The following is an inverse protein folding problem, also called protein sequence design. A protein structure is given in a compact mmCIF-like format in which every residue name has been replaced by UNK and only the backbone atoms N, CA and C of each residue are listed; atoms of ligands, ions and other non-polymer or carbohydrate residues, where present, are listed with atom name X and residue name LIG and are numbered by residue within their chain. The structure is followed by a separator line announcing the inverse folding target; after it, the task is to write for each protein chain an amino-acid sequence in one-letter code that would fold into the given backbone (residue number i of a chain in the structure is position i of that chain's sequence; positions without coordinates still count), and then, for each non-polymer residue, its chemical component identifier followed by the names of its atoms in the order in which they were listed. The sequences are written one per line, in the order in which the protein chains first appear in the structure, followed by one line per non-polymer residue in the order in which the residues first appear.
data_IF_229776771835
#
_entry.id   IF_229776771835
#
_cell.length_a   1.000
_cell.length_b   1.000
_cell.length_c   1.000
_cell.angle_alpha   90.00
_cell.angle_beta   90.00
_cell.angle_gamma   90.00
#
_symmetry.space_group_name_H-M   'P 1'
#
loop_
_entity.id
_entity.type
_entity.pdbx_description
1 polymer ?
#
# COMPACT_ATOMS: atom_id res chain seq x y z
N UNK A 1 9.27 -15.47 5.84
CA UNK A 1 9.09 -14.63 4.58
C UNK A 1 7.94 -14.44 4.32
N UNK A 2 7.48 -13.04 3.82
CA UNK A 2 5.96 -12.35 3.51
C UNK A 2 5.99 -13.19 1.87
N UNK A 3 5.30 -13.85 1.67
CA UNK A 3 4.94 -14.29 0.17
C UNK A 3 4.25 -13.77 -0.49
N UNK A 4 4.08 -13.02 -1.76
CA UNK A 4 3.37 -11.99 -2.31
C UNK A 4 1.73 -12.05 -1.71
N UNK A 5 1.09 -13.32 -1.81
CA UNK A 5 0.07 -14.01 -1.62
C UNK A 5 -0.54 -13.65 -0.16
N UNK A 6 0.53 -13.31 1.17
CA UNK A 6 0.68 -13.15 2.34
C UNK A 6 0.48 -11.16 2.25
N UNK A 7 1.64 -10.50 1.51
CA UNK A 7 1.44 -8.92 1.31
C UNK A 7 -0.36 -8.69 0.74
N UNK A 8 -0.32 -9.23 -0.52
CA UNK A 8 -2.36 -8.56 -0.98
C UNK A 8 -3.33 -9.25 0.40
N UNK A 9 -3.15 -10.44 0.90
CA UNK A 9 -4.00 -10.54 2.17
C UNK A 9 -4.25 -9.19 3.03
N UNK A 10 -2.60 -9.12 3.49
CA UNK A 10 -2.45 -7.76 4.82
C UNK A 10 -3.09 -6.87 4.16
N UNK A 11 -2.67 -6.35 3.23
CA UNK A 11 -3.01 -4.78 2.53
C UNK A 11 -4.67 -5.05 1.83
N UNK A 12 -5.31 -6.26 2.07
CA UNK A 12 -6.79 -6.46 1.85
C UNK A 12 -7.45 -5.88 3.17
N UNK A 13 -7.00 -6.90 3.90
CA UNK A 13 -7.28 -6.55 5.97
C UNK A 13 -7.19 -5.20 6.45
N UNK A 14 -5.86 -4.19 6.36
CA UNK A 14 -5.81 -2.78 6.62
C UNK A 14 -6.60 -2.09 5.89
N UNK A 15 -6.79 -2.36 4.20
CA UNK A 15 -7.83 -1.61 3.64
C UNK A 15 -8.93 -1.53 4.32
N UNK A 16 -9.72 -2.69 4.65
CA UNK A 16 -10.56 -2.87 4.92
C UNK A 16 -11.03 -2.26 6.49
N UNK A 17 -9.62 -2.50 7.50
CA UNK A 17 -9.80 -1.48 8.64
C UNK A 17 -10.04 -0.29 8.61
N UNK A 18 -9.54 0.32 7.88
CA UNK A 18 -8.73 1.89 7.63
C UNK A 18 -9.68 2.47 6.75
N UNK A 19 -10.66 2.02 5.72
CA UNK A 19 -11.50 2.45 4.68
C UNK A 19 -12.26 2.06 4.48
N UNK A 20 -13.11 0.56 5.67
CA UNK A 20 -13.81 -0.01 5.24
C UNK A 20 -14.33 -0.72 4.03
N UNK A 21 -13.07 -0.38 2.91
CA UNK A 21 -13.16 -0.95 1.61
C UNK A 21 -12.65 -2.66 1.52
N UNK A 22 -12.94 -2.91 0.96
CA UNK A 22 -12.45 -4.65 0.90
C UNK A 22 -12.58 -5.50 -0.79
N UNK A 23 -11.80 -4.21 -1.32
CA UNK A 23 -11.32 -4.35 -3.09
C UNK A 23 -9.79 -4.86 -3.36
N UNK A 24 -10.07 -6.16 -3.67
CA UNK A 24 -8.84 -7.03 -4.67
C UNK A 24 -8.37 -6.07 -5.45
N UNK A 25 -8.77 -5.24 -5.88
CA UNK A 25 -8.03 -4.57 -7.14
C UNK A 25 -7.03 -3.56 -6.53
N UNK A 26 -7.76 -2.57 -5.52
CA UNK A 26 -7.12 -1.63 -4.95
C UNK A 26 -5.79 -2.38 -3.88
N UNK A 27 -5.85 -3.49 -3.41
CA UNK A 27 -4.77 -4.26 -2.94
C UNK A 27 -3.44 -4.15 -4.04
N UNK A 28 -3.89 -5.00 -5.11
CA UNK A 28 -3.33 -5.40 -6.30
C UNK A 28 -2.73 -3.49 -6.41
N UNK A 29 -3.67 -3.07 -7.10
CA UNK A 29 -3.08 -1.85 -7.33
C UNK A 29 -1.81 -0.89 -6.69
N UNK A 30 -2.25 -1.23 -5.11
CA UNK A 30 -0.91 -0.36 -4.38
C UNK A 30 0.16 -0.90 -3.89
N UNK A 31 -0.12 -2.02 -4.32
CA UNK A 31 1.11 -2.81 -4.20
C UNK A 31 2.03 -2.84 -5.49
N UNK A 32 1.47 -2.58 -6.51
CA UNK A 32 2.17 -2.53 -7.91
C UNK A 32 2.40 -0.85 -7.86
N UNK A 33 1.78 -0.49 -7.49
CA UNK A 33 2.40 1.40 -7.17
C UNK A 33 3.52 1.72 -6.66
N UNK A 34 3.49 0.98 -5.48
CA UNK A 34 4.71 0.52 -4.21
C UNK A 34 5.71 0.08 -5.04
N UNK A 35 5.98 -1.18 -5.73
CA UNK A 35 6.78 -1.68 -6.41
C UNK A 35 7.93 -0.61 -7.47
N UNK A 36 6.93 -0.09 -8.06
CA UNK A 36 7.22 1.37 -8.74
C UNK A 36 7.70 2.15 -8.04
N UNK A 37 7.69 2.58 -7.38
CA UNK A 37 8.41 3.97 -6.55
C UNK A 37 9.46 3.22 -6.14
N UNK A 38 10.27 4.98 -5.56
CA UNK A 38 11.67 4.42 -5.47
C UNK A 38 11.85 5.34 -4.26
N UNK A 39 10.63 5.49 -3.52
CA UNK A 39 10.95 6.12 -1.97
C UNK A 39 9.73 6.09 -1.40
N UNK A 40 9.05 5.81 -0.21
CA UNK A 40 8.00 6.09 0.46
C UNK A 40 6.95 7.53 0.10
N UNK A 41 7.85 8.45 0.45
CA UNK A 41 7.43 10.17 -0.61
C UNK A 41 6.69 9.62 -1.85
N UNK A 42 7.27 9.58 -2.45
CA UNK A 42 7.11 9.14 -3.90
C UNK A 42 5.89 8.37 -4.45
N UNK A 43 5.52 6.93 -3.47
CA UNK A 43 4.38 6.29 -3.25
C UNK A 43 3.28 7.13 -2.69
N UNK A 44 3.52 7.80 -1.30
CA UNK A 44 2.54 8.51 -0.56
C UNK A 44 2.06 9.55 -1.69
N UNK A 45 2.98 10.51 -2.24
CA UNK A 45 2.51 11.41 -3.68
C UNK A 45 1.68 10.88 -4.85
N UNK A 46 2.29 9.18 -5.18
CA UNK A 46 1.89 8.92 -6.40
C UNK A 46 -0.27 8.16 -5.46
N UNK A 47 -0.47 8.26 -4.36
CA UNK A 47 -1.40 7.86 -4.18
C UNK A 47 -2.88 8.95 -4.05
N UNK A 48 -1.90 10.14 -3.28
CA UNK A 48 -2.52 11.37 -3.07
C UNK A 48 -3.12 12.13 -4.72
N UNK A 49 -2.17 12.07 -5.84
CA UNK A 49 -2.34 11.87 -7.03
C UNK A 49 -3.80 11.27 -7.41
N UNK A 50 -3.59 9.86 -7.14
CA UNK A 50 -4.50 9.18 -8.30
C UNK A 50 -6.10 9.49 -7.19
N UNK A 51 -6.55 10.11 -6.12
CA UNK A 51 -7.26 10.64 -5.27
C UNK A 51 -7.90 9.20 -5.04
N UNK A 52 -7.43 8.24 -4.92
CA UNK A 52 -7.56 7.19 -4.73
C UNK A 52 -7.79 6.43 -3.27
N UNK A 53 -7.35 6.99 -2.63
CA UNK A 53 -7.34 7.22 -0.92
C UNK A 53 -7.59 8.70 -0.61
N UNK A 54 -8.69 9.07 0.29
CA UNK A 54 -8.32 9.82 1.42
C UNK A 54 -7.08 9.71 2.07
N UNK A 55 -6.13 10.22 1.87
CA UNK A 55 -4.98 9.70 2.52
C UNK A 55 -4.76 11.19 3.93
N UNK A 56 -5.77 10.73 4.47
CA UNK A 56 -5.44 11.31 5.86
C UNK A 56 -4.87 10.30 6.77
N UNK A 57 -4.89 11.14 8.35
CA UNK A 57 -3.58 10.35 9.46
C UNK A 57 -3.64 8.80 9.35
N UNK A 58 -4.62 7.99 9.09
CA UNK A 58 -5.12 6.32 9.32
C UNK A 58 -4.22 6.00 7.60
N UNK A 59 -4.88 6.47 7.09
CA UNK A 59 -4.34 6.13 5.49
C UNK A 59 -2.50 6.24 5.00
N UNK A 60 -2.34 7.85 5.49
CA UNK A 60 -0.65 7.30 5.47
C UNK A 60 -0.19 6.62 6.17
N UNK A 61 0.00 6.60 7.57
CA UNK A 61 0.32 5.41 8.06
C UNK A 61 0.60 3.87 7.38
N UNK A 62 -0.95 3.57 7.24
CA UNK A 62 -1.13 2.69 6.15
C UNK A 62 -0.28 2.48 4.90
N UNK A 63 0.32 3.42 4.22
CA UNK A 63 0.66 3.42 2.94
C UNK A 63 2.50 3.49 3.63
N UNK A 64 2.95 3.93 4.42
CA UNK A 64 4.25 3.99 5.07
C UNK A 64 4.40 2.72 5.25
N UNK A 65 3.72 1.98 6.02
CA UNK A 65 3.65 0.76 6.51
C UNK A 65 4.05 -0.98 5.19
N UNK A 66 2.97 -0.26 4.24
CA UNK A 66 2.72 -1.06 2.93
C UNK A 66 4.17 -1.10 2.09
N UNK A 67 5.01 0.34 2.17
CA UNK A 67 6.04 0.53 1.09
C UNK A 67 7.03 0.00 2.25
N UNK A 68 7.29 -0.20 3.82
CA UNK A 68 8.33 -0.59 4.31
C UNK A 68 8.07 -1.83 4.04
N UNK A 69 6.88 -2.54 3.71
CA UNK A 69 6.71 -4.73 3.52
C UNK A 69 7.19 -4.59 2.45
N UNK A 70 6.97 -3.63 1.16
CA UNK A 70 7.29 -4.01 -0.39
C UNK A 70 8.46 -4.16 -0.16
N UNK A 71 9.50 -2.71 0.25
CA UNK A 71 11.02 -2.72 0.02
C UNK A 71 11.63 -3.60 0.66
N UNK A 72 11.09 -4.18 2.29
CA UNK A 72 11.93 -5.37 2.51
C UNK A 72 12.29 -6.73 2.15
N UNK A 73 11.11 -7.16 1.04
CA UNK A 73 11.04 -7.94 -0.04
C UNK A 73 11.69 -7.85 -0.94
N UNK A 74 11.88 -6.62 -1.66
CA UNK A 74 12.70 -6.11 -2.68
C UNK A 74 13.58 -4.89 -2.32
N UNK A 75 14.81 -5.90 -1.25
CA UNK A 75 16.12 -5.07 -1.29
C UNK A 75 16.90 -4.53 -2.57
N UNK A 76 16.81 -3.25 -3.00
CA UNK A 76 17.68 -2.77 -3.86
C UNK A 76 18.82 -3.31 -4.12
#
# INVERSE_FOLDING_TARGET
MATPAGLERWVQEELHSVLGLSERHVAQFLIGTAQRCASAEEFVQRLRDTETLDLGGPARDFALRLWSKVCAVHPS
#
